data_IF_359345213699
#
_entry.id   IF_359345213699
#
_cell.length_a   1.000
_cell.length_b   1.000
_cell.length_c   1.000
_cell.angle_alpha   90.00
_cell.angle_beta   90.00
_cell.angle_gamma   90.00
#
_symmetry.space_group_name_H-M   'P 1'
#
loop_
_entity.id
_entity.type
_entity.pdbx_description
1 polymer ?
#
# COMPACT_ATOMS: atom_id res chain seq x y z
N UNK A 1 -4.23 10.71 15.44
CA UNK A 1 -4.44 9.38 14.40
C UNK A 1 -5.40 8.32 15.22
N UNK A 2 -6.31 6.86 14.68
CA UNK A 2 -6.97 6.25 15.20
C UNK A 2 -6.43 5.34 14.83
N UNK A 3 -6.80 4.25 16.46
CA UNK A 3 -6.79 2.81 16.05
C UNK A 3 -7.18 2.06 14.74
N UNK A 4 -8.10 2.41 14.16
CA UNK A 4 -8.78 2.04 12.41
C UNK A 4 -7.76 2.82 11.69
N UNK A 5 -7.41 3.77 11.58
CA UNK A 5 -6.24 4.27 10.86
C UNK A 5 -5.03 3.29 10.32
N UNK A 6 -4.46 2.91 11.78
CA UNK A 6 -3.30 2.82 12.34
C UNK A 6 -3.28 1.42 11.21
N UNK A 7 -4.72 0.57 11.68
CA UNK A 7 -4.63 -1.70 11.84
C UNK A 7 -4.93 -1.54 10.23
N UNK A 8 -5.47 -0.41 9.26
CA UNK A 8 -5.93 -0.39 8.32
C UNK A 8 -4.67 -0.21 6.90
N UNK A 9 -3.58 0.55 7.84
CA UNK A 9 -2.40 1.21 6.86
C UNK A 9 -1.65 -0.18 6.71
N UNK A 10 -1.11 -0.46 8.13
CA UNK A 10 -0.23 -1.77 8.12
C UNK A 10 -1.29 -2.98 7.27
N UNK A 11 -2.30 -3.15 7.30
CA UNK A 11 -3.38 -4.13 6.67
C UNK A 11 -2.09 -3.91 5.26
N UNK A 12 -2.75 -2.85 4.85
CA UNK A 12 -2.47 -2.51 3.60
C UNK A 12 -0.98 -2.81 3.07
N UNK A 13 0.00 -2.35 3.73
CA UNK A 13 1.51 -2.61 3.57
C UNK A 13 1.50 -4.38 3.59
N UNK A 14 0.77 -4.92 4.11
CA UNK A 14 0.90 -6.36 3.97
C UNK A 14 0.41 -7.13 2.64
N UNK A 15 -0.81 -6.46 2.38
CA UNK A 15 -0.97 -6.82 1.24
C UNK A 15 -0.58 -6.31 -0.03
N UNK A 16 0.09 -5.36 -0.19
CA UNK A 16 1.37 -5.16 -1.66
C UNK A 16 2.28 -6.24 -1.40
N UNK A 17 2.95 -6.29 -0.26
CA UNK A 17 4.04 -7.32 0.09
C UNK A 17 3.34 -8.44 -0.73
N UNK A 18 2.44 -9.18 -0.30
CA UNK A 18 1.67 -10.56 -0.42
C UNK A 18 1.58 -10.48 -1.95
N UNK A 19 1.14 -9.05 -2.71
CA UNK A 19 0.76 -9.26 -4.71
C UNK A 19 2.14 -8.68 -4.73
N UNK A 20 3.44 -8.28 -4.64
CA UNK A 20 4.36 -8.11 -5.12
C UNK A 20 5.01 -9.55 -4.97
N UNK A 21 5.30 -10.21 -4.11
CA UNK A 21 5.91 -11.67 -3.56
C UNK A 21 5.24 -12.53 -4.32
N UNK A 22 3.90 -12.46 -4.70
CA UNK A 22 3.07 -13.76 -5.24
C UNK A 22 3.20 -13.28 -6.86
N UNK A 23 3.34 -12.26 -7.41
CA UNK A 23 3.46 -12.04 -8.64
C UNK A 23 5.19 -12.25 -8.83
N UNK A 24 6.39 -11.79 -8.40
CA UNK A 24 7.38 -12.53 -8.36
C UNK A 24 7.92 -13.86 -8.30
N UNK A 25 7.17 -14.51 -7.41
CA UNK A 25 6.69 -15.99 -7.66
C UNK A 25 6.11 -16.68 -9.00
N UNK A 26 5.42 -16.01 -9.38
CA UNK A 26 4.53 -16.59 -10.34
C UNK A 26 5.90 -16.52 -11.90
N UNK A 27 6.52 -14.83 -11.63
CA UNK A 27 7.59 -15.15 -12.67
C UNK A 27 8.46 -15.80 -12.20
N UNK A 28 9.25 -16.17 -11.49
CA UNK A 28 10.42 -17.11 -11.42
C UNK A 28 10.31 -18.72 -11.94
N UNK A 29 8.50 -18.63 -11.38
CA UNK A 29 7.43 -20.17 -11.95
C UNK A 29 7.35 -20.51 -13.44
N UNK A 30 7.97 -19.05 -14.38
CA UNK A 30 7.41 -18.72 -15.46
C UNK A 30 5.96 -18.72 -15.92
N UNK A 31 5.00 -18.85 -14.81
CA UNK A 31 3.59 -19.07 -15.70
C UNK A 31 3.61 -17.55 -16.00
N UNK A 32 2.44 -17.95 -17.07
CA UNK A 32 1.92 -16.81 -18.39
C UNK A 32 0.52 -16.42 -18.09
N UNK A 33 -0.43 -16.93 -17.17
CA UNK A 33 -1.62 -16.63 -16.56
C UNK A 33 -1.87 -15.55 -15.23
N UNK A 34 -2.39 -15.18 -15.11
CA UNK A 34 -2.21 -14.13 -13.68
C UNK A 34 -3.91 -14.96 -12.97
N UNK A 35 -3.20 -15.13 -11.61
CA UNK A 35 -4.26 -15.92 -11.02
C UNK A 35 -5.75 -15.43 -10.71
N UNK A 36 -7.15 -15.65 -10.68
CA UNK A 36 -8.17 -14.78 -10.11
C UNK A 36 -8.13 -14.56 -8.32
N UNK A 37 -7.27 -15.42 -8.29
CA UNK A 37 -7.16 -14.68 -6.70
C UNK A 37 -6.02 -13.43 -6.48
N UNK A 38 -5.03 -13.08 -7.02
CA UNK A 38 -4.51 -12.02 -7.58
C UNK A 38 -4.60 -11.27 -7.75
N UNK A 39 -5.80 -10.83 -9.02
CA UNK A 39 -7.14 -9.82 -8.94
C UNK A 39 -7.52 -9.63 -8.17
N UNK A 40 -8.68 -10.79 -7.01
CA UNK A 40 -8.90 -10.47 -6.11
C UNK A 40 -8.50 -9.80 -4.95
N UNK A 41 -7.56 -9.54 -4.64
CA UNK A 41 -6.44 -9.59 -3.61
C UNK A 41 -5.97 -7.84 -4.05
N UNK A 42 -5.60 -7.75 -5.13
CA UNK A 42 -5.86 -6.46 -5.66
C UNK A 42 -6.28 -5.67 -5.85
N UNK A 43 -7.52 -6.12 -6.15
CA UNK A 43 -9.25 -5.27 -5.76
C UNK A 43 -9.68 -4.50 -4.77
N UNK A 44 -9.28 -6.01 -3.74
CA UNK A 44 -9.70 -5.50 -2.18
C UNK A 44 -8.96 -4.55 -1.95
N UNK A 45 -7.14 -4.67 -2.37
CA UNK A 45 -6.09 -3.65 -1.62
C UNK A 45 -6.28 -2.32 -2.21
N UNK A 46 -6.98 -2.11 -3.62
CA UNK A 46 -7.16 -1.24 -3.75
C UNK A 46 -8.27 -0.31 -3.01
N UNK A 47 -9.34 -1.18 -3.03
CA UNK A 47 -10.47 -0.68 -2.26
C UNK A 47 -10.41 -0.09 -0.73
N UNK A 48 -9.71 -0.96 -0.04
CA UNK A 48 -8.82 -0.91 1.11
C UNK A 48 -7.64 0.76 0.81
N UNK A 49 -7.29 0.75 0.14
CA UNK A 49 -6.61 2.17 0.48
C UNK A 49 -7.61 3.43 -0.23
N UNK A 50 -8.16 3.14 -0.52
CA UNK A 50 -9.23 4.54 -1.07
C UNK A 50 -9.89 4.57 0.15
N UNK A 51 -10.41 3.41 1.15
CA UNK A 51 -11.46 3.57 2.73
C UNK A 51 -10.11 4.62 3.55
N UNK A 52 -8.78 3.78 3.49
CA UNK A 52 -7.50 5.12 4.12
C UNK A 52 -7.41 6.09 3.86
N UNK A 53 -7.26 6.38 2.50
CA UNK A 53 -7.29 7.75 2.52
C UNK A 53 -8.50 8.52 2.56
N UNK A 54 -9.77 7.81 2.29
CA UNK A 54 -10.75 9.17 2.57
C UNK A 54 -11.13 9.27 4.10
N UNK A 55 -10.70 8.32 5.22
CA UNK A 55 -10.26 8.21 6.19
C UNK A 55 -8.87 8.78 6.85
N UNK A 56 -8.33 9.30 6.31
CA UNK A 56 -7.10 10.11 6.43
C UNK A 56 -7.36 11.29 6.17
N UNK A 57 -8.44 11.86 4.85
CA UNK A 57 -8.49 12.86 4.86
C UNK A 57 -9.86 13.57 5.77
N UNK A 58 -10.47 12.63 6.29
CA UNK A 58 -11.86 13.26 7.65
C UNK A 58 -10.98 13.42 8.90
N UNK A 59 -9.90 12.80 8.79
CA UNK A 59 -8.94 13.13 10.37
C UNK A 59 -8.43 14.04 10.02
N UNK A 60 -7.56 14.51 8.73
CA UNK A 60 -6.78 15.62 8.27
C UNK A 60 -8.40 17.19 8.89
N UNK A 61 -9.25 16.81 8.18
CA UNK A 61 -10.55 17.71 8.03
C UNK A 61 -11.14 18.14 9.88
N UNK A 62 -10.48 16.95 11.01
CA UNK A 62 -10.84 17.07 12.17
C UNK A 62 -9.90 17.61 12.83
N UNK A 63 -8.62 17.87 12.07
CA UNK A 63 -7.14 18.76 12.82
C UNK A 63 -6.44 17.90 13.10
N UNK A 64 -6.89 16.41 13.04
CA UNK A 64 -5.93 14.87 13.36
C UNK A 64 -4.83 15.02 12.68
N UNK A 65 -3.77 15.94 12.62
CA UNK A 65 -2.46 15.76 11.86
C UNK A 65 -1.35 14.64 12.59
N UNK A 66 0.04 14.74 11.96
CA UNK A 66 1.37 13.58 12.22
C UNK A 66 1.86 15.01 12.52
N UNK A 67 2.08 15.51 13.93
CA UNK A 67 3.21 16.21 14.31
C UNK A 67 4.61 15.60 14.70
N UNK A 68 6.12 16.05 15.10
CA UNK A 68 6.78 15.76 16.11
C UNK A 68 7.71 14.74 14.89
N UNK A 69 7.66 14.65 13.44
CA UNK A 69 8.91 14.31 12.37
C UNK A 69 8.96 14.97 11.10
N UNK A 70 10.17 14.95 11.09
CA UNK A 70 10.82 15.90 9.75
C UNK A 70 9.80 15.95 8.40
N UNK A 71 9.29 16.31 7.97
CA UNK A 71 8.75 16.08 6.47
C UNK A 71 7.56 15.42 7.24
N UNK A 72 6.77 16.00 8.33
CA UNK A 72 5.73 14.93 8.21
C UNK A 72 4.31 15.30 7.10
N UNK A 73 4.23 16.83 6.57
CA UNK A 73 3.22 16.37 5.63
C UNK A 73 3.17 15.46 4.07
N UNK A 74 4.41 14.88 4.26
CA UNK A 74 4.84 13.80 3.31
C UNK A 74 3.83 12.56 3.10
N UNK A 75 3.49 12.50 4.78
CA UNK A 75 2.51 11.49 5.07
C UNK A 75 1.54 11.26 4.20
N UNK A 76 0.80 12.09 4.17
CA UNK A 76 -0.63 12.51 3.34
C UNK A 76 -0.29 11.72 1.83
N UNK A 77 1.03 12.19 1.47
CA UNK A 77 0.79 11.53 -0.13
C UNK A 77 1.61 10.10 0.05
N UNK A 78 2.68 9.79 1.17
CA UNK A 78 2.97 8.55 0.86
C UNK A 78 1.57 7.20 1.44
N UNK A 79 0.69 7.87 2.12
CA UNK A 79 -0.36 7.37 2.85
C UNK A 79 -1.81 6.77 1.52
N UNK A 80 -2.20 7.99 0.55
CA UNK A 80 -2.74 8.25 -0.32
C UNK A 80 -2.35 7.86 -2.34
N UNK A 81 -2.19 9.33 -2.27
CA UNK A 81 -1.87 9.90 -4.00
C UNK A 81 -0.65 9.03 -4.68
N UNK A 82 0.30 8.91 -3.44
CA UNK A 82 1.65 8.14 -4.55
C UNK A 82 1.46 6.45 -4.84
N UNK A 83 1.13 5.92 -3.54
CA UNK A 83 0.58 4.40 -3.72
C UNK A 83 -0.32 4.32 -4.93
N UNK A 84 -1.36 5.23 -5.30
CA UNK A 84 -2.38 5.14 -6.00
C UNK A 84 -1.98 5.39 -7.45
N UNK A 85 -1.08 6.44 -7.70
CA UNK A 85 -0.45 6.29 -9.01
C UNK A 85 0.16 5.22 -9.17
N UNK A 86 0.98 4.51 -8.36
CA UNK A 86 2.07 3.47 -8.64
C UNK A 86 1.18 2.26 -8.97
N UNK A 87 -0.05 2.30 -8.29
CA UNK A 87 -1.09 1.11 -8.64
C UNK A 87 -1.75 0.92 -9.89
N UNK A 88 -2.20 2.24 -10.37
CA UNK A 88 -2.82 2.37 -11.72
C UNK A 88 -1.99 2.46 -12.45
N UNK A 89 -0.39 2.89 -12.43
CA UNK A 89 0.65 2.70 -13.27
C UNK A 89 0.63 1.32 -13.54
N UNK A 90 0.78 0.58 -12.65
CA UNK A 90 1.23 -1.27 -12.67
C UNK A 90 0.21 -2.02 -13.44
N UNK A 91 -1.13 -1.48 -13.12
CA UNK A 91 -2.38 -1.84 -13.59
C UNK A 91 -2.21 -1.54 -15.50
N UNK A 92 -2.41 -0.41 -15.85
CA UNK A 92 -1.67 -0.02 -16.93
C UNK A 92 -0.85 -0.96 -17.64
N UNK A 93 0.04 -0.32 -17.05
CA UNK A 93 1.11 -1.46 -17.66
C UNK A 93 1.46 -3.01 -17.59
N UNK A 94 0.27 -3.87 -16.70
CA UNK A 94 -0.27 -5.18 -16.98
C UNK A 94 -0.80 -5.21 -18.09
N UNK A 95 -2.18 -4.53 -18.28
CA UNK A 95 -2.98 -4.78 -19.23
C UNK A 95 -2.16 -4.62 -20.88
N UNK A 96 -1.35 -3.92 -20.83
CA UNK A 96 -0.14 -3.73 -21.93
C UNK A 96 0.34 -5.24 -22.83
N UNK A 97 0.17 -5.72 -21.71
CA UNK A 97 1.33 -7.11 -21.71
C UNK A 97 -0.43 -8.17 -22.01
N UNK A 98 0.32 -9.02 -23.21
CA UNK A 98 -0.84 -10.01 -23.89
C UNK A 98 -0.74 -11.22 -22.63
N UNK A 99 0.53 -11.70 -22.04
CA UNK A 99 0.97 -12.34 -20.97
C UNK A 99 1.58 -11.85 -20.07
N UNK A 100 1.70 -12.59 -18.89
CA UNK A 100 1.89 -11.81 -17.58
C UNK A 100 1.58 -10.87 -17.28
N UNK A 101 0.72 -10.51 -16.97
CA UNK A 101 -0.16 -9.24 -17.02
C UNK A 101 0.21 -9.02 -15.45
N UNK A 102 0.31 -9.78 -14.27
CA UNK A 102 0.67 -9.98 -13.27
C UNK A 102 1.93 -9.48 -13.09
N UNK A 103 3.11 -9.08 -13.78
CA UNK A 103 4.32 -8.34 -13.36
C UNK A 103 3.81 -6.80 -13.44
N UNK A 104 3.01 -6.45 -14.24
CA UNK A 104 2.75 -4.80 -13.88
C UNK A 104 1.69 -4.94 -12.44
N UNK A 105 0.73 -5.73 -12.07
CA UNK A 105 0.63 -5.54 -10.75
C UNK A 105 1.58 -5.63 -9.31
N UNK A 106 2.82 -6.77 -10.03
CA UNK A 106 3.83 -6.79 -8.91
C UNK A 106 4.44 -5.40 -8.58
N UNK A 107 5.37 -5.10 -9.75
CA UNK A 107 5.95 -4.00 -9.90
C UNK A 107 4.90 -2.60 -9.38
N UNK A 108 3.87 -2.17 -9.71
CA UNK A 108 2.47 -1.59 -9.02
C UNK A 108 2.49 -1.77 -7.32
N UNK A 109 2.48 -3.08 -6.97
CA UNK A 109 2.82 -3.04 -5.86
C UNK A 109 4.08 -3.20 -4.49
N UNK A 110 4.99 -3.32 -5.92
CA UNK A 110 6.46 -3.06 -5.10
C UNK A 110 6.48 -1.47 -4.46
N UNK A 111 6.05 -0.37 -5.39
CA UNK A 111 5.99 0.98 -5.54
C UNK A 111 5.38 1.27 -4.63
N UNK A 112 3.90 0.60 -4.20
CA UNK A 112 2.67 0.98 -3.43
C UNK A 112 3.20 0.78 -1.59
N UNK A 113 4.02 -0.83 -2.03
CA UNK A 113 4.64 -1.56 -0.32
C UNK A 113 5.35 -0.48 0.31
N UNK A 114 6.75 0.36 -0.52
CA UNK A 114 7.38 1.09 -0.14
C UNK A 114 6.67 2.59 0.14
N UNK A 115 5.83 3.06 -0.58
CA UNK A 115 5.16 4.16 -0.24
C UNK A 115 4.28 4.13 0.84
N UNK A 116 3.51 2.86 1.27
CA UNK A 116 2.51 3.18 2.02
C UNK A 116 3.44 2.13 3.59
N UNK A 117 4.70 1.51 3.22
CA UNK A 117 5.32 1.35 4.59
C UNK A 117 6.26 2.60 4.69
N UNK A 118 6.39 3.96 4.42
CA UNK A 118 7.07 4.98 4.45
C UNK A 118 6.06 5.74 5.07
N UNK A 119 4.39 5.74 4.75
CA UNK A 119 3.23 6.58 5.43
C UNK A 119 3.33 6.08 6.66
N UNK A 120 3.04 4.47 6.95
CA UNK A 120 3.07 3.69 8.48
C UNK A 120 4.77 4.49 9.22
N UNK A 121 5.41 4.32 8.35
CA UNK A 121 6.77 5.11 9.46
C UNK A 121 6.49 6.22 10.23
N UNK A 122 6.06 7.23 9.07
CA UNK A 122 6.36 8.87 9.57
C UNK A 122 5.27 8.85 10.41
N UNK A 123 3.76 8.02 10.84
CA UNK A 123 2.80 8.05 11.76
C UNK A 123 3.54 7.39 12.92
N UNK A 124 4.33 5.94 12.60
CA UNK A 124 4.44 5.08 13.98
C UNK A 124 6.07 5.26 14.57
N UNK A 125 7.05 5.97 13.42
CA UNK A 125 8.36 5.88 13.70
C UNK A 125 9.42 5.13 12.71
N UNK A 126 10.47 4.89 12.74
CA UNK A 126 10.74 4.01 11.69
C UNK A 126 11.50 2.86 11.87
N UNK A 127 11.56 2.75 13.62
CA UNK A 127 12.32 1.80 14.21
C UNK A 127 11.39 0.39 14.25
N UNK A 128 11.59 -0.90 14.44
CA UNK A 128 10.91 -2.07 14.30
C UNK A 128 9.58 -2.09 15.84
N UNK A 129 10.81 -1.38 16.71
CA UNK A 129 10.46 -1.20 17.94
C UNK A 129 9.24 -0.53 18.51
N UNK A 130 9.22 0.65 17.28
CA UNK A 130 8.54 1.72 17.35
C UNK A 130 7.04 1.37 16.79
N UNK A 131 7.51 0.78 15.26
CA UNK A 131 6.04 -0.23 15.10
C UNK A 131 5.05 -0.73 15.91
N UNK A 132 5.75 -1.68 16.64
CA UNK A 132 5.19 -2.62 17.57
C UNK A 132 4.39 -2.38 18.55
N UNK A 133 5.46 -1.15 19.19
CA UNK A 133 4.74 -0.41 19.90
C UNK A 133 3.17 0.79 19.18
N UNK A 134 3.81 0.78 18.28
CA UNK A 134 2.22 1.93 17.96
C UNK A 134 1.25 0.79 17.22
N UNK A 135 1.35 -0.54 17.23
CA UNK A 135 0.24 -1.31 16.30
C UNK A 135 0.14 -2.02 17.52
N UNK A 136 0.29 -2.00 18.83
CA UNK A 136 0.20 -2.71 19.98
C UNK A 136 -1.11 -1.90 20.39
N UNK A 137 -2.52 -3.15 20.97
CA UNK A 137 -3.62 -2.26 21.43
C UNK A 137 -3.11 -1.74 22.96
#
# INVERSE_FOLDING_TARGET
>A
MTLFHRYLGAAIVLLFLVIMVTGLVLRILGREETPSALWATQHWTENLLVIQTITGIILLLLGRRVVGIPLAWMHYLYGSLFPLIAIVGGRLAGLRREQREYVGLAWGSFFAFALTLRGLQTACGETIAALTRCLSP
#
